data_IF_302228982868
#
_entry.id   IF_302228982868
#
_cell.length_a   1.000
_cell.length_b   1.000
_cell.length_c   1.000
_cell.angle_alpha   90.00
_cell.angle_beta   90.00
_cell.angle_gamma   90.00
#
_symmetry.space_group_name_H-M   'P 1'
#
loop_
_entity.id
_entity.type
_entity.pdbx_description
1 polymer ?
#
# COMPACT_ATOMS: atom_id res chain seq x y z
N UNK A 1 16.72 14.46 9.99
CA UNK A 1 16.56 13.06 9.73
C UNK A 1 16.17 12.79 7.75
N UNK A 2 16.84 12.14 7.40
CA UNK A 2 16.51 11.68 5.73
C UNK A 2 15.34 10.85 5.64
N UNK A 3 14.78 11.03 4.83
CA UNK A 3 13.83 10.40 4.16
C UNK A 3 14.00 8.47 3.99
N UNK A 4 13.58 7.41 4.22
CA UNK A 4 13.97 6.56 3.73
C UNK A 4 13.78 6.31 2.30
N UNK A 5 14.60 5.50 1.98
CA UNK A 5 14.64 5.13 0.28
C UNK A 5 13.08 4.46 0.27
N UNK A 6 12.74 4.13 -0.63
CA UNK A 6 11.19 3.78 -0.74
C UNK A 6 11.67 2.45 -1.30
N UNK A 7 11.12 1.06 -0.85
CA UNK A 7 11.11 -0.47 -0.98
C UNK A 7 10.91 -0.52 -2.71
N UNK A 8 11.71 -1.66 -2.75
CA UNK A 8 11.76 -2.36 -4.45
C UNK A 8 11.06 -3.41 -4.62
N UNK A 9 10.34 -3.51 -4.64
CA UNK A 9 9.23 -4.78 -4.29
C UNK A 9 9.73 -6.00 -5.35
N UNK A 10 10.32 -7.31 -5.09
CA UNK A 10 10.14 -8.17 -6.24
C UNK A 10 8.59 -8.77 -6.59
N UNK A 11 8.26 -8.39 -7.97
CA UNK A 11 7.02 -9.33 -8.54
C UNK A 11 7.50 -10.64 -9.30
N UNK A 12 8.18 -11.22 -9.11
CA UNK A 12 8.50 -12.69 -9.53
C UNK A 12 8.01 -13.10 -8.15
N UNK A 13 8.18 -12.80 -7.41
CA UNK A 13 7.87 -13.53 -5.49
C UNK A 13 6.36 -13.65 -5.43
N UNK A 14 6.07 -14.66 -4.81
CA UNK A 14 4.55 -14.02 -3.56
C UNK A 14 4.75 -14.24 -2.68
N UNK A 15 4.69 -12.90 -1.86
CA UNK A 15 5.00 -12.36 -0.40
C UNK A 15 4.12 -13.28 0.20
N UNK A 16 4.58 -13.42 1.56
CA UNK A 16 3.80 -14.16 2.23
C UNK A 16 3.34 -12.56 3.40
N UNK A 17 2.72 -13.10 4.39
CA UNK A 17 1.84 -12.21 5.41
C UNK A 17 2.86 -11.06 5.92
N UNK A 18 3.92 -11.40 7.02
CA UNK A 18 5.26 -11.03 7.42
C UNK A 18 5.68 -9.79 6.65
N UNK A 19 6.04 -10.10 5.09
CA UNK A 19 6.40 -9.91 4.72
C UNK A 19 6.32 -8.73 3.76
N UNK A 20 5.06 -9.17 3.19
CA UNK A 20 4.27 -8.00 2.34
C UNK A 20 3.49 -7.12 3.56
N UNK A 21 3.24 -7.45 5.21
CA UNK A 21 3.24 -6.22 5.74
C UNK A 21 4.35 -5.09 6.01
N UNK A 22 5.56 -6.08 6.22
CA UNK A 22 6.81 -4.58 6.37
C UNK A 22 6.94 -3.84 4.70
N UNK A 23 6.79 -4.47 3.35
CA UNK A 23 6.50 -3.91 2.59
C UNK A 23 5.89 -2.44 2.86
N UNK A 24 4.49 -2.58 2.87
CA UNK A 24 3.35 -1.40 3.39
C UNK A 24 3.75 -0.71 4.26
N UNK A 25 4.49 -1.36 5.48
CA UNK A 25 5.10 -0.18 6.35
C UNK A 25 6.62 0.42 5.92
N UNK A 26 6.85 -0.03 5.45
CA UNK A 26 8.51 0.45 4.46
C UNK A 26 7.87 1.34 3.23
N UNK A 27 6.90 1.09 2.97
CA UNK A 27 6.26 2.54 1.75
C UNK A 27 5.69 3.56 3.10
N UNK A 28 5.09 3.27 3.95
CA UNK A 28 4.61 4.37 5.08
C UNK A 28 5.76 5.34 5.65
N UNK A 29 6.82 4.78 5.45
CA UNK A 29 8.13 5.21 6.27
C UNK A 29 8.49 6.31 5.17
N UNK A 30 8.66 5.77 4.18
CA UNK A 30 9.16 6.37 2.58
C UNK A 30 8.46 7.57 2.29
N UNK A 31 6.91 7.44 2.28
CA UNK A 31 6.21 8.33 2.08
C UNK A 31 4.87 8.81 2.76
N UNK A 32 5.66 9.39 3.93
CA UNK A 32 4.81 9.86 5.21
C UNK A 32 3.49 11.11 5.08
N UNK A 33 3.66 11.36 4.12
CA UNK A 33 3.02 12.16 3.24
C UNK A 33 1.89 12.02 2.03
N UNK A 34 1.89 10.85 1.90
CA UNK A 34 0.91 10.03 0.88
C UNK A 34 0.57 8.97 1.54
N UNK A 35 1.36 8.39 2.18
CA UNK A 35 0.64 6.53 2.72
C UNK A 35 0.65 6.36 3.56
N UNK A 36 -0.37 6.36 4.56
CA UNK A 36 -0.67 5.53 6.00
C UNK A 36 -0.93 4.41 5.81
N UNK A 37 -0.64 3.72 6.74
CA UNK A 37 -0.88 1.89 7.35
C UNK A 37 -1.75 1.41 8.43
N UNK A 38 -2.86 1.07 8.42
CA UNK A 38 -3.74 0.93 9.67
C UNK A 38 -4.29 -0.47 9.24
N UNK A 39 -4.71 -1.10 10.18
CA UNK A 39 -5.18 -2.11 10.70
C UNK A 39 -6.89 -2.00 10.66
N UNK A 40 -7.70 -2.30 9.83
CA UNK A 40 -9.04 -2.14 9.69
C UNK A 40 -9.53 -3.60 10.64
N UNK A 41 -9.33 -4.34 11.50
CA UNK A 41 -9.60 -5.32 12.21
C UNK A 41 -8.50 -6.22 12.36
N UNK A 42 -8.90 -7.42 12.74
CA UNK A 42 -8.24 -9.06 13.09
C UNK A 42 -9.28 -9.81 12.05
N UNK A 43 -8.25 -11.05 11.69
CA UNK A 43 -8.83 -11.91 10.90
C UNK A 43 -9.42 -13.16 11.82
N UNK A 44 -9.77 -14.45 11.39
CA UNK A 44 -10.43 -15.14 12.46
C UNK A 44 -9.09 -15.73 13.48
N UNK A 45 -8.32 -16.17 12.87
CA UNK A 45 -6.31 -16.31 13.44
C UNK A 45 -6.19 -15.52 14.13
N UNK A 46 -6.59 -14.03 14.43
CA UNK A 46 -6.09 -12.89 15.28
C UNK A 46 -4.55 -12.33 14.42
N UNK A 47 -4.48 -12.23 12.83
CA UNK A 47 -3.90 -11.10 12.72
C UNK A 47 -4.48 -9.99 11.90
N UNK A 48 -3.60 -9.04 12.20
CA UNK A 48 -3.71 -7.73 11.37
C UNK A 48 -4.60 -7.65 9.93
N UNK A 49 -5.68 -7.13 9.88
CA UNK A 49 -6.18 -6.72 8.35
C UNK A 49 -5.70 -5.26 7.96
N UNK A 50 -4.29 -5.52 7.30
CA UNK A 50 -4.02 -3.89 6.64
C UNK A 50 -4.56 -3.56 5.75
N UNK A 51 -4.95 -1.91 5.96
CA UNK A 51 -5.11 -1.19 4.94
C UNK A 51 -3.93 -0.02 4.72
N UNK A 52 -3.76 0.14 3.39
CA UNK A 52 -2.98 1.28 3.14
C UNK A 52 -3.66 2.34 2.30
N UNK A 53 -3.76 3.52 2.68
CA UNK A 53 -4.45 4.47 2.64
C UNK A 53 -3.26 5.39 1.64
N UNK A 54 -3.39 5.81 0.72
CA UNK A 54 -2.60 6.56 -0.54
C UNK A 54 -3.45 7.83 -0.95
N UNK A 55 -2.94 9.38 0.08
CA UNK A 55 -3.61 10.57 0.07
C UNK A 55 -2.36 11.59 0.00
N UNK A 56 -2.62 12.45 -0.70
CA UNK A 56 -1.84 13.59 -0.26
C UNK A 56 -2.11 14.61 0.31
N UNK A 57 -1.54 14.17 1.95
CA UNK A 57 -2.50 14.79 3.05
C UNK A 57 -2.47 16.85 3.23
N UNK A 58 -1.16 17.15 2.03
CA UNK A 58 -1.53 18.25 1.83
C UNK A 58 -2.49 19.30 1.55
N UNK A 59 -3.08 18.47 0.87
CA UNK A 59 -4.65 18.65 0.17
C UNK A 59 -5.82 18.28 0.92
N UNK A 60 -5.15 18.23 2.28
CA UNK A 60 -6.42 17.67 3.36
C UNK A 60 -6.46 15.95 3.44
N UNK A 61 -7.41 15.75 4.74
CA UNK A 61 -7.27 14.38 4.87
C UNK A 61 -7.87 13.67 3.91
N UNK A 62 -7.96 11.97 3.85
CA UNK A 62 -8.55 11.12 3.75
C UNK A 62 -9.87 11.13 3.17
N UNK A 63 -10.90 11.22 4.25
CA UNK A 63 -11.96 11.01 4.32
C UNK A 63 -13.15 12.05 3.62
N UNK A 64 -12.11 13.18 3.30
CA UNK A 64 -13.35 14.60 2.42
C UNK A 64 -12.75 14.30 1.23
N UNK A 65 -12.28 13.05 0.46
CA UNK A 65 -11.88 13.01 -0.86
C UNK A 65 -12.41 11.78 -1.44
N UNK A 66 -12.92 11.72 -2.72
CA UNK A 66 -13.44 10.82 -3.21
C UNK A 66 -12.71 9.89 -2.96
N UNK A 67 -12.78 7.87 -2.54
CA UNK A 67 -12.08 7.37 -2.92
C UNK A 67 -12.22 6.08 -4.04
N UNK A 68 -11.32 5.33 -4.08
CA UNK A 68 -10.95 4.19 -5.23
C UNK A 68 -10.69 3.26 -4.04
N UNK A 69 -11.89 1.91 -4.17
CA UNK A 69 -11.04 0.74 -2.49
C UNK A 69 -10.79 -0.07 -3.82
N UNK A 70 -9.41 -0.60 -3.25
CA UNK A 70 -8.60 -2.22 -4.14
C UNK A 70 -8.47 -2.81 -3.26
N UNK A 71 -8.65 -4.22 -3.05
CA UNK A 71 -8.25 -5.37 -2.48
C UNK A 71 -8.28 -6.10 -3.14
N UNK A 72 -7.64 -7.51 -2.65
CA UNK A 72 -7.19 -8.95 -3.84
C UNK A 72 -6.85 -9.53 -2.31
N UNK A 73 -7.31 -11.14 -2.84
CA UNK A 73 -6.69 -12.20 -2.33
C UNK A 73 -7.67 -12.49 -1.16
N UNK A 74 -9.51 -11.80 -1.61
CA UNK A 74 -10.31 -12.86 -0.69
C UNK A 74 -10.17 -14.24 -0.91
N UNK A 75 -10.49 -15.16 -1.97
CA UNK A 75 -9.52 -16.02 -1.94
C UNK A 75 -8.48 -15.88 -1.69
N UNK A 76 -7.60 -17.13 -0.90
CA UNK A 76 -6.19 -17.50 -0.22
C UNK A 76 -5.26 -18.31 -1.72
N UNK A 77 -6.11 -18.74 -2.24
CA UNK A 77 -5.51 -19.33 -3.38
C UNK A 77 -5.07 -18.79 -4.81
N UNK A 78 -5.63 -17.51 -4.84
CA UNK A 78 -5.63 -16.13 -5.89
C UNK A 78 -4.13 -15.38 -5.72
N UNK A 79 -3.01 -16.00 -5.46
CA UNK A 79 -1.99 -15.52 -5.24
C UNK A 79 -1.58 -14.07 -6.22
N UNK A 80 -1.81 -13.82 -7.38
CA UNK A 80 -1.92 -12.63 -7.93
C UNK A 80 -2.40 -11.39 -7.55
N UNK A 81 -3.70 -11.75 -6.73
CA UNK A 81 -4.23 -10.59 -6.76
C UNK A 81 -3.84 -9.65 -5.77
N UNK A 82 -3.06 -10.20 -4.77
CA UNK A 82 -2.14 -9.32 -3.61
C UNK A 82 -1.08 -8.94 -4.47
N UNK A 83 -0.64 -9.86 -5.46
CA UNK A 83 0.34 -8.48 -6.02
C UNK A 83 0.39 -7.62 -7.06
N UNK A 84 -1.13 -7.77 -8.00
CA UNK A 84 -1.39 -6.71 -8.59
C UNK A 84 -1.77 -5.40 -7.54
N UNK A 85 -2.43 -5.90 -6.69
CA UNK A 85 -2.19 -4.48 -5.49
C UNK A 85 -0.98 -4.00 -5.08
N UNK A 86 0.20 -5.07 -4.63
CA UNK A 86 1.22 -4.55 -4.76
C UNK A 86 1.93 -3.60 -5.38
N UNK A 87 1.72 -3.81 -6.88
CA UNK A 87 2.04 -3.38 -7.70
C UNK A 87 1.40 -2.12 -7.87
N UNK A 88 -0.04 -1.72 -8.08
CA UNK A 88 -0.89 -0.94 -7.91
C UNK A 88 -0.24 0.16 -7.57
N UNK A 89 -0.11 0.08 -5.86
CA UNK A 89 0.85 0.89 -4.91
C UNK A 89 2.21 1.45 -5.50
N UNK A 90 2.79 0.43 -6.04
CA UNK A 90 4.38 0.51 -6.24
C UNK A 90 3.72 1.38 -7.65
N UNK A 91 3.46 1.44 -8.55
CA UNK A 91 3.14 2.43 -9.56
C UNK A 91 2.60 4.37 -9.05
N UNK A 92 1.28 3.94 -8.52
CA UNK A 92 1.35 5.11 -7.60
C UNK A 92 2.14 5.86 -6.95
N UNK A 93 3.33 5.46 -6.32
CA UNK A 93 4.04 5.75 -5.43
C UNK A 93 5.34 6.62 -5.94
N UNK A 94 5.86 5.15 -7.01
CA UNK A 94 7.17 5.49 -7.85
C UNK A 94 6.81 6.61 -9.31
N UNK A 95 5.52 7.16 -9.47
CA UNK A 95 4.74 8.16 -10.34
C UNK A 95 4.84 9.40 -10.00
N UNK A 96 4.18 8.85 -8.83
CA UNK A 96 3.76 10.58 -7.92
C UNK A 96 4.99 11.71 -8.25
N UNK A 97 4.29 12.84 -8.82
CA UNK A 97 5.63 13.95 -9.32
C UNK A 97 5.83 13.78 -10.44
N UNK A 98 6.21 12.65 -11.31
CA UNK A 98 6.77 12.42 -12.91
C UNK A 98 5.67 11.96 -13.50
N UNK A 99 4.72 11.16 -13.54
CA UNK A 99 3.07 10.85 -14.48
C UNK A 99 2.40 11.79 -14.49
N UNK A 100 1.94 12.27 -15.52
CA UNK A 100 0.96 13.56 -15.23
C UNK A 100 -0.39 12.66 -14.65
N UNK A 101 -0.52 10.91 -15.40
CA UNK A 101 -1.93 10.29 -15.10
C UNK A 101 -2.20 10.08 -13.58
N UNK A 102 -0.86 10.65 -12.55
CA UNK A 102 -0.94 9.92 -11.00
C UNK A 102 -0.78 11.34 -10.65
N UNK A 103 -0.20 12.42 -10.85
CA UNK A 103 0.07 13.60 -9.95
C UNK A 103 -1.02 15.00 -9.72
#
# INVERSE_FOLDING_TARGET
MTQPKPPTPRFDTFYKYDALTRLLFDYADAYPTLVQVASIGKSHEGRDIWVATVTHTATGPAEDKPAFWLDGNIHAAELTASTACLYYLHQLLSGYGSDREIT
#
